data_IF_830799456125
#
_entry.id   IF_830799456125
#
_cell.length_a   1.000
_cell.length_b   1.000
_cell.length_c   1.000
_cell.angle_alpha   90.00
_cell.angle_beta   90.00
_cell.angle_gamma   90.00
#
_symmetry.space_group_name_H-M   'P 1'
#
loop_
_entity.id
_entity.type
_entity.pdbx_description
1 polymer ?
#
# COMPACT_ATOMS: atom_id res chain seq x y z
N UNK A 1 -6.70 -14.79 -19.63
CA UNK A 1 -6.56 -14.33 -18.01
C UNK A 1 -5.38 -13.25 -17.83
N UNK A 2 -5.37 -12.16 -16.98
CA UNK A 2 -4.51 -11.32 -16.73
C UNK A 2 -3.71 -12.28 -15.90
N UNK A 3 -2.14 -12.32 -16.65
CA UNK A 3 -1.44 -12.85 -15.85
C UNK A 3 -0.93 -12.25 -14.63
N UNK A 4 -0.53 -13.20 -13.23
CA UNK A 4 -0.63 -12.36 -12.19
C UNK A 4 -1.40 -11.52 -11.21
N UNK A 5 -2.30 -12.32 -10.12
CA UNK A 5 -2.99 -11.38 -9.62
C UNK A 5 -2.20 -10.80 -8.54
N UNK A 6 -2.33 -9.76 -8.05
CA UNK A 6 -1.09 -9.10 -7.25
C UNK A 6 -1.57 -9.35 -5.81
N UNK A 7 -1.07 -9.87 -5.09
CA UNK A 7 -0.80 -10.04 -3.64
C UNK A 7 -0.11 -9.43 -2.66
N UNK A 8 -0.42 -8.32 -1.56
CA UNK A 8 0.39 -7.68 -0.95
C UNK A 8 0.97 -8.88 -0.10
N UNK A 9 2.30 -8.51 0.09
CA UNK A 9 3.32 -8.67 1.50
C UNK A 9 3.34 -8.27 2.55
N UNK A 10 2.02 -8.24 2.95
CA UNK A 10 1.54 -7.35 4.53
C UNK A 10 1.63 -8.91 5.48
N UNK A 11 2.38 -8.40 6.83
CA UNK A 11 2.32 -9.59 7.85
C UNK A 11 1.06 -9.93 8.16
N UNK A 12 0.12 -9.07 8.01
CA UNK A 12 -1.28 -8.92 8.67
C UNK A 12 -2.02 -9.54 7.64
N UNK A 13 -2.56 -11.18 7.60
CA UNK A 13 -3.07 -11.71 6.75
C UNK A 13 -4.69 -11.01 7.17
N UNK A 14 -4.86 -10.67 7.91
CA UNK A 14 -6.58 -9.98 8.40
C UNK A 14 -6.93 -9.09 8.08
N UNK A 15 -7.79 -8.27 7.75
CA UNK A 15 -8.35 -7.14 8.10
C UNK A 15 -9.56 -7.30 8.21
N UNK A 16 -10.06 -5.96 9.17
CA UNK A 16 -11.53 -5.81 9.37
C UNK A 16 -12.17 -5.12 8.32
N UNK A 17 -13.63 -6.05 8.14
CA UNK A 17 -14.43 -5.40 7.28
C UNK A 17 -15.86 -5.32 8.22
N UNK A 18 -16.62 -4.51 7.47
CA UNK A 18 -18.10 -4.38 8.24
C UNK A 18 -18.77 -4.70 6.86
N UNK A 19 -19.59 -5.94 7.43
CA UNK A 19 -20.39 -6.62 6.04
C UNK A 19 -22.19 -5.39 5.94
N UNK A 20 -22.65 -5.73 5.15
CA UNK A 20 -23.37 -5.11 4.30
C UNK A 20 -24.89 -5.91 4.32
N UNK A 21 -24.36 -7.05 4.00
CA UNK A 21 -25.56 -8.69 4.20
C UNK A 21 -25.05 -9.62 5.01
N UNK A 22 -25.67 -10.62 5.03
CA UNK A 22 -25.67 -11.75 5.62
C UNK A 22 -24.59 -12.66 5.17
N UNK A 23 -23.51 -12.67 5.71
CA UNK A 23 -23.02 -13.86 5.30
C UNK A 23 -22.77 -15.40 5.62
N UNK A 24 -23.42 -16.42 5.53
CA UNK A 24 -22.58 -17.55 5.61
C UNK A 24 -21.88 -18.06 5.88
N UNK A 25 -21.52 -18.09 7.25
CA UNK A 25 -20.43 -18.59 8.12
C UNK A 25 -19.28 -17.46 8.27
N UNK A 26 -19.49 -16.07 8.31
CA UNK A 26 -18.76 -15.20 8.18
C UNK A 26 -19.90 -14.19 9.39
N UNK A 27 -20.89 -13.69 9.08
CA UNK A 27 -21.38 -13.08 9.71
C UNK A 27 -23.04 -12.50 9.44
N UNK A 28 -23.08 -11.33 10.56
CA UNK A 28 -24.31 -10.96 10.17
C UNK A 28 -24.17 -9.10 9.94
N UNK A 29 -25.40 -8.77 9.16
CA UNK A 29 -25.16 -7.27 8.47
C UNK A 29 -25.02 -6.71 10.05
N UNK A 30 -23.95 -5.33 9.34
CA UNK A 30 -23.79 -4.42 10.64
C UNK A 30 -22.49 -5.02 11.33
N UNK A 31 -22.22 -6.48 10.92
CA UNK A 31 -21.22 -6.80 12.12
C UNK A 31 -19.73 -6.50 11.50
N UNK A 32 -18.75 -6.28 12.38
CA UNK A 32 -17.72 -5.90 12.43
C UNK A 32 -16.91 -7.26 12.10
N UNK A 33 -16.23 -7.84 11.32
CA UNK A 33 -15.60 -9.23 11.42
C UNK A 33 -14.18 -8.97 11.01
N UNK A 34 -13.27 -10.02 11.11
CA UNK A 34 -11.55 -9.99 10.62
C UNK A 34 -11.93 -10.98 9.90
N UNK A 35 -11.53 -11.02 8.62
CA UNK A 35 -11.17 -11.68 7.27
C UNK A 35 -9.82 -11.95 7.03
N UNK A 36 -9.56 -13.01 6.10
CA UNK A 36 -8.65 -12.88 5.72
C UNK A 36 -8.51 -11.91 4.36
N UNK A 37 -7.92 -10.91 4.16
CA UNK A 37 -7.68 -9.66 2.95
C UNK A 37 -7.62 -10.21 1.91
N UNK A 38 -7.35 -11.04 1.36
CA UNK A 38 -7.80 -11.67 -0.19
C UNK A 38 -8.92 -12.13 -0.55
N UNK A 39 -9.84 -12.90 0.26
CA UNK A 39 -11.05 -13.14 0.98
C UNK A 39 -11.90 -11.42 0.50
N UNK A 40 -11.74 -10.66 1.35
CA UNK A 40 -12.34 -9.01 1.43
C UNK A 40 -11.75 -8.34 0.27
N UNK A 41 -11.07 -8.59 -0.89
CA UNK A 41 -10.80 -8.20 -1.78
C UNK A 41 -10.80 -8.21 -2.90
N UNK A 42 -11.22 -9.53 -3.28
CA UNK A 42 -11.84 -10.28 -4.08
C UNK A 42 -12.88 -10.88 -3.88
N UNK A 43 -13.74 -11.44 -3.54
CA UNK A 43 -15.04 -11.45 -3.03
C UNK A 43 -15.86 -10.58 -2.35
N UNK A 44 -15.70 -10.38 -0.97
CA UNK A 44 -16.56 -9.36 -0.19
C UNK A 44 -16.87 -7.52 -0.77
N UNK A 45 -16.31 -7.10 -0.76
CA UNK A 45 -15.96 -6.03 -1.30
C UNK A 45 -16.13 -5.72 -2.93
N UNK A 46 -15.97 -6.67 -3.62
CA UNK A 46 -16.36 -6.29 -5.08
C UNK A 46 -17.73 -6.64 -5.73
N UNK A 47 -18.30 -7.62 -4.72
CA UNK A 47 -19.89 -8.00 -4.63
C UNK A 47 -20.49 -7.05 -3.88
N UNK A 48 -19.82 -5.89 -3.25
CA UNK A 48 -21.27 -5.26 -2.24
C UNK A 48 -21.24 -5.63 -1.00
N UNK A 49 -20.95 -7.24 -0.40
CA UNK A 49 -21.24 -7.76 0.54
C UNK A 49 -20.37 -7.08 1.88
N UNK A 50 -19.30 -6.45 1.30
CA UNK A 50 -18.79 -5.73 3.11
C UNK A 50 -17.85 -4.55 2.56
N UNK A 51 -17.74 -3.58 3.19
CA UNK A 51 -17.03 -2.46 3.12
C UNK A 51 -15.57 -2.72 3.71
N UNK A 52 -14.65 -2.49 3.64
CA UNK A 52 -13.46 -2.06 4.73
C UNK A 52 -13.99 -1.73 5.98
N UNK A 53 -13.09 -2.15 6.76
CA UNK A 53 -13.36 -1.60 8.03
C UNK A 53 -12.75 -0.65 8.43
N UNK A 54 -12.89 0.52 8.05
CA UNK A 54 -12.06 1.83 8.34
C UNK A 54 -13.11 2.76 8.89
N UNK A 55 -12.87 3.94 10.24
CA UNK A 55 -14.01 4.69 10.78
C UNK A 55 -14.81 4.57 9.94
N UNK A 56 -14.74 5.42 9.26
CA UNK A 56 -16.16 6.29 8.10
C UNK A 56 -17.01 5.08 8.02
N UNK A 57 -16.43 3.85 7.91
CA UNK A 57 -17.42 3.04 7.25
C UNK A 57 -17.83 1.94 8.32
N UNK A 58 -17.08 1.94 9.15
CA UNK A 58 -17.50 0.84 10.74
C UNK A 58 -18.42 2.32 11.20
N UNK A 59 -18.63 3.63 11.46
CA UNK A 59 -19.60 4.55 11.95
C UNK A 59 -20.96 4.73 11.31
N UNK A 60 -20.66 3.73 10.14
CA UNK A 60 -22.28 4.55 9.24
C UNK A 60 -22.56 3.08 8.71
N UNK A 61 -21.62 1.95 9.17
CA UNK A 61 -22.82 0.83 8.07
C UNK A 61 -22.54 -0.44 9.61
N UNK A 62 -21.70 -0.03 10.83
CA UNK A 62 -22.06 -0.69 11.54
C UNK A 62 -23.16 -0.71 12.74
N UNK A 63 -23.69 -1.97 12.86
CA UNK A 63 -24.81 -1.61 13.98
C UNK A 63 -24.63 -1.95 15.06
N UNK A 64 -25.14 -0.15 16.04
CA UNK A 64 -24.46 -0.64 17.35
C UNK A 64 -24.70 -1.52 18.68
N UNK A 65 -25.21 -2.37 18.09
CA UNK A 65 -25.63 -3.72 18.46
C UNK A 65 -24.12 -4.34 18.66
N UNK A 66 -23.26 -4.49 17.57
CA UNK A 66 -22.41 -5.40 17.66
C UNK A 66 -20.80 -4.39 17.85
N UNK A 67 -21.12 -3.03 18.02
CA UNK A 67 -20.32 -2.28 18.13
C UNK A 67 -19.33 -2.26 19.22
N UNK A 68 -19.87 -3.09 20.53
CA UNK A 68 -19.40 -3.44 21.70
C UNK A 68 -18.77 -4.72 21.55
N UNK A 69 -18.56 -5.62 20.77
CA UNK A 69 -18.19 -6.76 20.25
C UNK A 69 -16.47 -6.18 19.67
N UNK A 70 -16.61 -5.30 18.59
CA UNK A 70 -15.89 -4.28 17.84
C UNK A 70 -14.66 -4.07 18.62
N UNK A 71 -14.81 -3.28 19.94
CA UNK A 71 -14.32 -2.66 21.21
C UNK A 71 -13.60 -3.75 22.13
N UNK A 72 -14.27 -4.60 21.89
CA UNK A 72 -13.41 -5.89 22.73
C UNK A 72 -12.14 -6.71 21.88
N UNK A 73 -12.40 -6.98 20.77
CA UNK A 73 -11.43 -7.08 19.78
C UNK A 73 -10.23 -6.46 19.50
N UNK A 74 -10.08 -4.97 20.48
CA UNK A 74 -9.05 -4.01 20.47
C UNK A 74 -9.03 -2.86 19.59
N UNK A 75 -10.47 -2.40 18.64
CA UNK A 75 -10.56 -1.41 18.22
C UNK A 75 -10.89 -0.02 19.68
N UNK A 76 -9.47 -0.30 20.33
CA UNK A 76 -9.38 1.49 21.37
C UNK A 76 -9.69 2.32 20.65
N UNK A 77 -11.21 3.00 20.96
CA UNK A 77 -11.46 4.24 19.96
C UNK A 77 -10.46 5.53 20.09
N UNK A 78 -8.82 5.15 20.62
CA UNK A 78 -7.86 6.46 20.80
C UNK A 78 -7.43 6.15 19.41
N UNK A 79 -7.38 5.46 18.13
CA UNK A 79 -7.37 5.66 17.01
C UNK A 79 -7.82 6.65 16.05
N UNK A 80 -9.21 7.53 17.32
CA UNK A 80 -9.88 8.40 16.40
C UNK A 80 -9.16 9.66 15.98
N UNK A 81 -7.89 9.67 16.12
CA UNK A 81 -7.35 11.33 15.83
C UNK A 81 -6.25 11.29 14.68
N UNK A 82 -6.26 9.66 13.82
CA UNK A 82 -4.42 9.89 13.11
C UNK A 82 -5.27 9.85 11.86
N UNK A 83 -6.45 9.84 11.14
CA UNK A 83 -6.49 9.21 9.61
C UNK A 83 -6.32 10.14 8.73
N UNK A 84 -5.84 11.48 9.27
CA UNK A 84 -4.81 11.74 7.65
C UNK A 84 -4.04 11.23 7.27
N UNK A 85 -4.00 10.21 6.17
CA UNK A 85 -2.97 10.15 5.43
C UNK A 85 -2.04 10.69 4.87
N UNK A 86 -1.74 11.90 5.78
CA UNK A 86 -0.70 13.15 5.53
C UNK A 86 0.67 12.69 5.08
N UNK A 87 0.74 11.53 6.84
CA UNK A 87 2.11 10.61 6.83
C UNK A 87 2.86 9.75 5.42
N UNK A 88 1.84 9.89 4.82
CA UNK A 88 2.05 8.74 3.00
C UNK A 88 2.73 9.92 2.49
N UNK A 89 3.00 11.39 2.31
CA UNK A 89 3.71 12.34 2.46
C UNK A 89 5.05 12.11 2.76
N UNK A 90 5.50 11.69 3.73
CA UNK A 90 6.64 11.39 4.37
C UNK A 90 7.68 9.89 3.99
N UNK A 91 6.88 9.26 3.12
CA UNK A 91 7.13 8.24 3.02
C UNK A 91 8.35 8.98 2.18
N UNK A 92 9.50 7.67 2.30
CA UNK A 92 10.77 8.02 1.18
C UNK A 92 11.18 6.20 1.12
N UNK A 93 10.92 5.66 -0.41
CA UNK A 93 11.50 4.65 -0.49
C UNK A 93 12.60 4.68 -1.19
N UNK A 94 13.93 3.91 -0.52
CA UNK A 94 14.77 3.87 -1.37
C UNK A 94 15.25 2.30 -2.08
N UNK A 95 15.36 2.36 -3.34
CA UNK A 95 15.43 1.34 -3.95
C UNK A 95 16.92 1.04 -4.12
N UNK A 96 17.84 -0.04 -4.59
CA UNK A 96 19.36 0.12 -4.78
C UNK A 96 19.31 -1.09 -5.59
N UNK A 97 19.23 -0.64 -7.09
CA UNK A 97 19.45 -1.13 -8.43
C UNK A 97 20.55 -1.11 -8.90
N UNK A 98 20.52 -1.86 -10.52
CA UNK A 98 21.99 -1.98 -10.78
C UNK A 98 22.25 -1.18 -12.07
N UNK A 99 23.20 -0.15 -12.14
CA UNK A 99 22.98 0.16 -13.76
C UNK A 99 24.05 -0.18 -14.69
N UNK A 100 23.90 0.58 -15.78
CA UNK A 100 25.00 0.19 -16.95
C UNK A 100 26.70 0.67 -16.60
N UNK A 101 27.21 0.11 -16.95
CA UNK A 101 28.55 0.49 -16.71
C UNK A 101 29.13 1.44 -17.73
N UNK A 102 28.30 1.71 -19.14
CA UNK A 102 28.77 2.90 -19.79
C UNK A 102 27.94 4.20 -19.81
N UNK A 103 26.54 3.88 -18.79
CA UNK A 103 25.95 5.02 -18.76
C UNK A 103 25.45 5.38 -17.27
N UNK A 104 25.88 5.54 -16.51
CA UNK A 104 25.53 5.44 -14.84
C UNK A 104 24.12 6.15 -14.78
N UNK A 105 23.80 6.52 -15.10
CA UNK A 105 22.32 7.47 -14.89
C UNK A 105 21.39 6.41 -15.51
N UNK A 106 21.58 5.01 -16.37
CA UNK A 106 20.49 4.25 -16.50
C UNK A 106 20.80 2.75 -16.18
N UNK A 107 19.47 2.61 -15.51
CA UNK A 107 19.20 1.50 -14.94
C UNK A 107 19.50 0.12 -16.32
N UNK A 108 19.98 -0.97 -15.38
CA UNK A 108 19.66 -1.81 -16.34
C UNK A 108 18.08 -2.65 -16.36
N UNK A 109 17.55 -2.37 -15.53
CA UNK A 109 16.23 -3.15 -15.31
C UNK A 109 15.56 -1.89 -14.53
N UNK A 110 13.91 -1.39 -15.23
CA UNK A 110 13.61 -0.04 -14.64
C UNK A 110 12.81 -0.64 -13.38
N UNK A 111 12.67 0.22 -12.57
CA UNK A 111 11.84 0.42 -11.40
C UNK A 111 10.52 0.22 -12.26
N UNK A 112 9.75 -1.53 -11.47
CA UNK A 112 8.32 -1.26 -12.00
C UNK A 112 7.11 -0.96 -10.88
N UNK A 113 6.32 -0.40 -11.28
CA UNK A 113 5.06 -0.65 -9.96
C UNK A 113 4.97 -1.78 -9.24
N UNK A 114 5.00 -2.77 -9.68
CA UNK A 114 5.12 -3.99 -8.66
C UNK A 114 5.87 -3.94 -7.56
N UNK A 115 7.57 -3.43 -7.82
CA UNK A 115 8.61 -3.47 -7.32
C UNK A 115 8.08 -1.90 -5.91
N UNK A 116 7.44 -1.17 -6.21
CA UNK A 116 7.44 -0.10 -5.43
C UNK A 116 5.84 -0.25 -4.47
N UNK A 117 4.76 -1.32 -5.32
CA UNK A 117 3.82 -1.50 -4.38
C UNK A 117 4.13 -2.63 -3.01
N UNK A 118 5.46 -3.34 -3.80
CA UNK A 118 5.75 -4.53 -2.53
C UNK A 118 6.69 -3.88 -1.46
N UNK A 119 7.68 -3.06 -1.93
CA UNK A 119 7.97 -2.36 -0.58
C UNK A 119 7.13 -1.16 -0.24
N UNK A 120 6.22 -0.78 -0.47
CA UNK A 120 5.26 0.01 0.35
C UNK A 120 4.16 -1.09 1.06
N UNK A 121 3.93 -2.21 0.44
CA UNK A 121 3.30 -3.54 1.41
C UNK A 121 4.46 -4.21 2.39
N UNK A 122 5.51 -3.82 2.23
CA UNK A 122 6.30 -4.63 3.00
C UNK A 122 7.17 -3.77 4.69
N UNK A 123 7.16 -2.68 3.90
CA UNK A 123 7.77 -1.48 4.95
C UNK A 123 7.03 -0.59 5.73
N UNK A 124 5.37 -0.60 4.96
CA UNK A 124 4.60 0.60 5.50
C UNK A 124 3.28 -0.08 5.63
N UNK A 125 3.13 -1.80 5.50
CA UNK A 125 1.90 -2.04 5.31
C UNK A 125 0.43 -1.56 4.47
N UNK A 126 1.14 -0.78 3.84
CA UNK A 126 0.09 -0.75 2.62
C UNK A 126 -0.46 -1.23 1.41
N UNK A 127 -1.79 -1.53 1.64
CA UNK A 127 -2.38 -1.83 0.80
C UNK A 127 -3.16 -1.84 -0.45
N UNK A 128 -1.97 -1.32 -1.30
CA UNK A 128 -2.56 -0.67 -2.66
C UNK A 128 -2.49 -1.60 -3.80
N UNK A 129 -3.71 -1.29 -4.81
CA UNK A 129 -3.58 -1.65 -6.20
C UNK A 129 -2.36 -0.93 -7.30
N UNK A 130 -1.74 -1.98 -8.53
CA UNK A 130 -1.41 -0.88 -9.35
C UNK A 130 -2.39 0.04 -9.87
N UNK A 131 -3.54 0.30 -9.78
CA UNK A 131 -4.32 1.22 -10.26
C UNK A 131 -4.41 2.89 -9.02
N UNK A 132 -3.80 2.31 -8.30
CA UNK A 132 -3.73 3.55 -6.71
C UNK A 132 -2.50 4.09 -7.51
N UNK A 133 -1.12 3.89 -8.34
CA UNK A 133 -0.33 4.17 -8.82
C UNK A 133 -0.22 5.03 -9.99
N UNK A 134 0.40 5.97 -9.65
CA UNK A 134 0.37 7.00 -11.01
C UNK A 134 2.03 7.43 -11.26
N UNK A 135 2.68 7.02 -12.66
CA UNK A 135 4.31 7.42 -12.69
C UNK A 135 4.26 8.93 -13.14
N UNK A 136 5.15 9.32 -13.56
CA UNK A 136 5.52 11.03 -13.71
C UNK A 136 5.64 10.93 -14.98
N UNK A 137 5.85 9.46 -15.81
CA UNK A 137 6.43 9.28 -17.43
C UNK A 137 4.66 8.90 -17.81
N UNK A 138 4.59 9.12 -19.21
CA UNK A 138 3.45 8.63 -20.07
C UNK A 138 3.10 7.21 -20.11
N UNK A 139 4.02 6.26 -19.84
CA UNK A 139 3.85 4.72 -19.82
C UNK A 139 4.27 4.11 -18.86
N UNK A 140 3.32 4.25 -17.33
CA UNK A 140 3.58 3.58 -16.41
C UNK A 140 4.02 2.26 -16.64
N UNK A 141 3.77 1.54 -17.36
CA UNK A 141 4.20 0.20 -17.75
C UNK A 141 5.52 -0.20 -17.75
N UNK A 142 6.33 0.89 -18.17
CA UNK A 142 7.64 1.15 -18.72
C UNK A 142 8.95 1.12 -17.60
N UNK A 143 8.08 1.20 -16.25
CA UNK A 143 8.92 2.12 -14.84
C UNK A 143 9.82 3.55 -14.98
N UNK A 144 10.22 3.64 -14.19
CA UNK A 144 11.17 4.36 -13.91
C UNK A 144 12.58 3.41 -14.41
N UNK A 145 13.67 4.33 -15.38
CA UNK A 145 14.60 3.90 -15.89
C UNK A 145 16.06 4.82 -15.52
N UNK A 146 15.54 5.85 -15.05
CA UNK A 146 17.21 6.82 -14.09
C UNK A 146 16.88 6.61 -12.92
N UNK A 147 18.59 6.42 -12.33
CA UNK A 147 18.98 6.74 -10.96
C UNK A 147 18.45 8.44 -10.73
N UNK A 148 18.31 8.66 -9.37
CA UNK A 148 17.96 9.74 -8.77
C UNK A 148 16.51 9.96 -7.79
N UNK A 149 15.89 10.76 -7.42
CA UNK A 149 14.69 10.81 -7.23
C UNK A 149 13.17 11.07 -7.79
N UNK A 150 12.58 10.57 -7.55
CA UNK A 150 11.20 10.40 -8.46
C UNK A 150 10.20 10.65 -7.37
N UNK A 151 9.29 11.57 -7.59
CA UNK A 151 8.08 11.68 -7.32
C UNK A 151 6.75 10.44 -7.68
N UNK A 152 6.81 10.00 -7.39
CA UNK A 152 5.44 9.22 -7.62
C UNK A 152 3.94 9.35 -6.73
N UNK A 153 2.91 9.20 -7.31
CA UNK A 153 1.66 9.69 -7.28
C UNK A 153 1.03 9.21 -6.40
N UNK A 154 0.43 8.24 -5.42
CA UNK A 154 -0.47 7.50 -4.99
C UNK A 154 -2.25 7.93 -4.81
N UNK A 155 -2.85 7.13 -5.86
CA UNK A 155 -3.88 7.93 -5.34
C UNK A 155 -5.04 6.77 -4.47
N UNK A 156 -5.38 7.19 -3.60
CA UNK A 156 -6.39 6.49 -2.17
C UNK A 156 -7.83 7.19 -2.73
N UNK A 157 -8.72 6.14 -2.98
CA UNK A 157 -9.87 6.53 -2.95
C UNK A 157 -10.55 6.26 -1.67
N UNK A 158 -11.03 7.71 -1.04
CA UNK A 158 -11.90 7.82 0.20
C UNK A 158 -12.90 7.65 -0.57
N UNK A 159 -13.93 7.85 0.63
CA UNK A 159 -15.52 7.88 -0.10
C UNK A 159 -15.62 9.44 -0.61
N UNK A 160 -15.70 10.91 0.09
CA UNK A 160 -15.53 11.31 0.39
C UNK A 160 -15.15 12.11 -1.29
N UNK A 161 -13.84 11.68 -1.05
CA UNK A 161 -12.88 12.25 -2.29
C UNK A 161 -12.10 11.08 -2.24
N UNK A 162 -10.94 11.34 -4.02
CA UNK A 162 -9.76 10.61 -3.72
C UNK A 162 -8.62 11.66 -3.41
N UNK A 163 -8.01 10.95 -2.87
CA UNK A 163 -6.16 11.72 -1.95
C UNK A 163 -5.41 11.26 -2.98
N UNK A 164 -4.64 12.48 -3.02
CA UNK A 164 -3.63 12.19 -4.05
C UNK A 164 -1.91 12.89 -3.16
N UNK A 165 -1.62 11.18 -2.83
CA UNK A 165 -0.36 11.33 -2.00
C UNK A 165 1.25 11.51 -3.09
N UNK A 166 2.06 12.26 -3.25
CA UNK A 166 3.49 12.06 -3.79
C UNK A 166 3.90 11.67 -2.48
N UNK A 167 4.69 10.16 -2.78
CA UNK A 167 6.22 9.94 -2.65
C UNK A 167 7.24 9.89 -3.21
N UNK A 168 8.71 10.44 -2.36
CA UNK A 168 9.90 10.26 -3.08
C UNK A 168 10.32 9.18 -3.00
N UNK A 169 10.59 8.60 -4.32
CA UNK A 169 11.24 7.15 -4.50
C UNK A 169 12.63 7.56 -5.18
N UNK A 170 13.96 7.14 -3.79
CA UNK A 170 15.35 7.64 -4.81
C UNK A 170 15.90 6.23 -4.75
N UNK A 171 16.44 6.24 -5.93
CA UNK A 171 16.91 4.80 -6.90
C UNK A 171 18.76 5.13 -7.07
N UNK A 172 19.49 4.22 -6.12
CA UNK A 172 20.81 4.41 -5.82
C UNK A 172 21.61 3.51 -6.89
N UNK A 173 22.33 3.60 -7.19
CA UNK A 173 23.21 2.88 -8.20
C UNK A 173 24.00 1.99 -7.06
N UNK A 174 24.06 0.87 -7.06
CA UNK A 174 24.94 -0.50 -6.51
C UNK A 174 25.88 -0.22 -6.73
N UNK A 175 26.98 0.14 -7.69
CA UNK A 175 28.23 0.66 -8.09
C UNK A 175 28.50 1.68 -7.20
N UNK A 176 27.57 2.86 -7.05
CA UNK A 176 28.19 3.78 -6.39
C UNK A 176 28.28 3.20 -4.72
N UNK A 177 27.26 2.78 -4.30
CA UNK A 177 26.97 2.12 -2.91
C UNK A 177 28.21 1.76 -2.65
N UNK A 178 28.81 0.73 -2.96
CA UNK A 178 29.90 0.15 -3.14
C UNK A 178 30.90 0.65 -3.09
N UNK A 179 31.40 1.56 -4.05
CA UNK A 179 32.41 2.48 -3.54
C UNK A 179 32.33 3.38 -2.80
N UNK A 180 30.96 4.34 -2.43
CA UNK A 180 31.23 5.17 -1.40
C UNK A 180 31.76 3.68 0.32
N UNK A 181 31.03 2.38 0.42
CA UNK A 181 31.40 1.81 1.54
C UNK A 181 32.66 1.56 1.68
N UNK A 182 33.92 1.43 -0.09
CA UNK A 182 34.83 1.32 0.18
C UNK A 182 35.69 2.22 0.23
N UNK A 183 35.58 3.50 0.12
CA UNK A 183 36.01 5.03 0.72
C UNK A 183 36.16 5.12 2.20
N UNK A 184 34.58 4.77 2.62
CA UNK A 184 34.98 4.80 3.83
C UNK A 184 35.21 4.05 4.73
N UNK A 185 35.51 2.59 4.41
CA UNK A 185 36.44 2.03 5.03
C UNK A 185 37.93 2.12 4.68
N UNK A 186 38.64 2.86 3.61
CA UNK A 186 39.70 3.59 3.51
C UNK A 186 40.27 4.37 4.15
N UNK A 187 39.48 5.19 4.77
CA UNK A 187 39.41 7.12 5.68
C UNK A 187 39.45 6.11 6.82
N UNK A 188 39.17 4.94 7.63
CA UNK A 188 38.65 4.47 9.39
C UNK A 188 40.45 3.83 9.22
#
# INVERSE_FOLDING_TARGET
PPPFRWIPRIKTRFAPVVLKENVKNVGRTGQVVFVKRGYARHYLVPNELAVWGTWENIDEHADPQYMHEAVQLGYSLDQQQKHSFDWVHDIKLQFVLKTHDTKLNELIEPLTVWQILDALSTQHELDLLPSNIDFPDRDKWKGLNTVGTHDVSIRIPFRTHTGAYAISVEIVSDQERRRAIERQKAME
#
